data_IF_929013512734
#
_entry.id   IF_929013512734
#
_cell.length_a   1.000
_cell.length_b   1.000
_cell.length_c   1.000
_cell.angle_alpha   90.00
_cell.angle_beta   90.00
_cell.angle_gamma   90.00
#
_symmetry.space_group_name_H-M   'P 1'
#
loop_
_entity.id
_entity.type
_entity.pdbx_description
1 polymer ?
#
# COMPACT_ATOMS: atom_id res chain seq x y z
N UNK A 1 -15.55 -2.80 2.62
CA UNK A 1 -14.42 -2.36 2.90
C UNK A 1 -13.74 -1.07 3.32
N UNK A 2 -12.86 -1.01 4.19
CA UNK A 2 -12.56 0.73 4.23
C UNK A 2 -10.50 0.14 5.13
N UNK A 3 -10.58 1.77 4.77
CA UNK A 3 -9.07 1.66 5.39
C UNK A 3 -8.87 2.54 6.69
N UNK A 4 -8.50 1.74 7.48
CA UNK A 4 -8.49 2.29 9.36
C UNK A 4 -6.88 3.21 8.79
N UNK A 5 -6.49 4.28 9.24
CA UNK A 5 -5.00 4.93 9.67
C UNK A 5 -5.28 4.64 11.25
N UNK A 6 -4.09 4.45 11.88
CA UNK A 6 -4.12 4.32 12.98
C UNK A 6 -2.37 4.91 13.74
N UNK A 7 -2.24 5.09 15.00
CA UNK A 7 -1.50 5.14 15.35
C UNK A 7 -0.62 3.80 16.07
N UNK A 8 0.40 3.76 15.79
CA UNK A 8 1.14 2.78 16.40
C UNK A 8 2.45 3.21 17.70
N UNK A 9 1.81 3.01 18.86
CA UNK A 9 2.64 3.46 19.85
C UNK A 9 2.75 2.45 21.07
N UNK A 10 2.81 1.35 21.09
CA UNK A 10 3.28 -0.18 21.99
C UNK A 10 4.78 -0.03 22.43
N UNK A 11 5.05 -0.90 23.72
CA UNK A 11 6.41 -0.68 24.11
C UNK A 11 7.35 -1.28 22.69
N UNK A 12 6.77 -2.67 22.01
CA UNK A 12 7.20 -3.18 21.00
C UNK A 12 7.43 -2.01 19.85
N UNK A 13 6.93 -0.67 19.77
CA UNK A 13 7.12 -0.32 18.85
C UNK A 13 7.95 0.71 18.91
N UNK A 14 8.33 1.58 20.52
CA UNK A 14 9.43 2.15 21.00
C UNK A 14 10.61 1.49 20.37
N UNK A 15 10.43 0.23 21.06
CA UNK A 15 11.80 -0.69 21.08
C UNK A 15 12.29 -1.29 19.68
N UNK A 16 11.48 -0.94 18.95
CA UNK A 16 11.87 -1.40 17.23
C UNK A 16 11.82 0.22 16.10
N UNK A 17 11.50 1.03 17.21
CA UNK A 17 11.70 2.56 16.16
C UNK A 17 10.88 2.61 15.59
N UNK A 18 9.35 1.80 15.52
CA UNK A 18 8.29 1.79 14.50
C UNK A 18 7.35 2.40 15.34
N UNK A 19 7.38 2.99 16.23
CA UNK A 19 6.05 4.51 16.53
C UNK A 19 6.03 5.47 15.31
N UNK A 20 4.43 5.59 15.07
CA UNK A 20 4.24 6.43 14.20
C UNK A 20 2.88 6.01 13.81
N UNK A 21 2.28 6.55 12.80
CA UNK A 21 0.87 6.48 12.02
C UNK A 21 0.97 5.42 11.05
N UNK A 22 0.12 4.21 10.98
CA UNK A 22 -0.05 3.03 9.87
C UNK A 22 -1.23 3.08 9.07
N UNK A 23 -1.48 2.60 8.36
CA UNK A 23 -2.88 2.33 8.02
C UNK A 23 -2.88 0.90 7.50
N UNK A 24 -4.23 0.75 7.68
CA UNK A 24 -4.49 -1.22 7.11
C UNK A 24 -6.05 -0.91 6.43
N UNK A 25 -5.76 -1.90 5.32
CA UNK A 25 -6.83 -2.27 5.09
C UNK A 25 -8.50 -3.17 5.20
N UNK A 26 -9.28 -3.10 5.46
CA UNK A 26 -10.14 -3.65 6.63
C UNK A 26 -11.42 -3.94 5.52
N UNK A 27 -12.22 -5.24 5.29
CA UNK A 27 -13.09 -5.77 5.18
C UNK A 27 -14.02 -5.61 6.60
N UNK A 28 -15.27 -5.45 5.83
CA UNK A 28 -16.69 -4.75 7.24
C UNK A 28 -16.61 -5.97 8.24
N UNK A 29 -16.77 -7.06 8.50
CA UNK A 29 -16.65 -8.18 9.18
C UNK A 29 -15.37 -7.92 10.23
N UNK A 30 -14.33 -7.30 9.22
CA UNK A 30 -13.77 -6.98 10.35
C UNK A 30 -12.03 -8.01 10.22
N UNK A 31 -12.21 -8.47 8.91
CA UNK A 31 -10.69 -9.24 8.73
C UNK A 31 -9.82 -7.98 8.12
N UNK A 32 -8.45 -8.54 8.24
CA UNK A 32 -7.74 -7.32 7.82
C UNK A 32 -7.22 -7.96 6.40
N UNK A 33 -7.15 -7.52 5.84
CA UNK A 33 -6.66 -7.86 3.89
C UNK A 33 -5.11 -7.16 3.98
N UNK A 34 -4.73 -5.67 4.62
CA UNK A 34 -3.25 -5.76 4.02
C UNK A 34 -2.86 -4.73 5.53
N UNK A 35 -2.01 -5.18 5.79
CA UNK A 35 -1.55 -4.83 6.97
C UNK A 35 0.22 -3.67 6.80
N UNK A 36 -0.01 -2.41 6.49
CA UNK A 36 1.08 -2.29 5.85
C UNK A 36 2.48 -1.77 6.43
N UNK A 37 3.45 -2.10 6.24
CA UNK A 37 4.76 -2.00 7.59
C UNK A 37 5.42 -0.84 7.36
N UNK A 38 5.49 -0.29 6.71
CA UNK A 38 5.54 1.56 6.27
C UNK A 38 5.22 2.10 7.71
N UNK A 39 5.96 2.96 8.52
CA UNK A 39 4.92 3.75 9.42
C UNK A 39 5.83 5.47 9.18
N UNK A 40 4.94 6.11 9.47
CA UNK A 40 4.91 7.61 9.03
C UNK A 40 5.08 8.23 10.64
N UNK A 41 5.82 9.22 10.18
CA UNK A 41 6.16 9.96 11.32
C UNK A 41 5.01 10.83 12.08
N UNK A 42 4.04 11.81 11.01
CA UNK A 42 3.24 11.67 11.11
C UNK A 42 1.92 11.32 10.49
N UNK A 43 0.57 12.39 11.20
CA UNK A 43 -0.75 11.39 10.37
C UNK A 43 -1.30 12.43 8.37
N UNK A 44 -0.27 13.43 8.41
CA UNK A 44 -0.66 13.86 7.55
C UNK A 44 -0.44 12.92 6.25
N UNK A 45 1.27 12.51 6.13
CA UNK A 45 2.08 11.98 5.49
C UNK A 45 1.37 10.46 5.21
N UNK A 46 1.14 9.82 6.24
CA UNK A 46 -0.15 8.26 6.13
C UNK A 46 -1.68 8.78 5.35
N UNK A 47 -1.92 10.11 5.28
CA UNK A 47 -2.97 10.18 5.03
C UNK A 47 -2.91 10.68 3.44
N UNK A 48 -2.08 11.26 3.60
CA UNK A 48 -2.16 11.53 1.80
C UNK A 48 -1.48 9.96 0.83
N UNK A 49 -1.11 9.35 1.49
CA UNK A 49 -0.62 8.40 0.50
C UNK A 49 -1.86 7.13 0.43
N UNK A 50 -2.62 6.89 1.67
CA UNK A 50 -3.91 6.33 1.99
C UNK A 50 -5.02 7.24 0.95
N UNK A 51 -4.89 8.45 0.44
CA UNK A 51 -5.69 9.11 -0.55
C UNK A 51 -5.30 8.77 -1.91
N UNK A 52 -3.99 8.35 -2.57
CA UNK A 52 -3.90 8.24 -3.51
C UNK A 52 -3.80 6.74 -3.54
N UNK A 53 -3.82 5.93 -2.80
CA UNK A 53 -4.03 4.53 -2.90
C UNK A 53 -6.10 4.42 -3.05
N UNK A 54 -6.68 5.12 -2.42
CA UNK A 54 -8.11 5.04 -2.46
C UNK A 54 -8.78 6.22 -4.15
N UNK A 55 -8.44 7.23 -4.34
CA UNK A 55 -8.47 7.85 -5.49
C UNK A 55 -8.26 7.08 -6.51
N UNK A 56 -7.81 5.69 -6.50
CA UNK A 56 -7.67 4.99 -8.06
C UNK A 56 -6.19 5.41 -8.65
N UNK A 57 -5.27 4.56 -8.20
CA UNK A 57 -4.01 4.89 -8.25
C UNK A 57 -3.71 4.45 -9.87
N UNK A 58 -3.57 5.28 -10.82
CA UNK A 58 -3.08 4.71 -11.89
C UNK A 58 -1.88 4.16 -12.19
N UNK A 59 -1.43 3.55 -10.94
CA UNK A 59 -0.15 2.87 -10.83
C UNK A 59 0.15 1.60 -12.06
N UNK A 60 1.29 1.23 -12.58
CA UNK A 60 1.12 0.37 -12.58
C UNK A 60 1.21 -0.56 -12.40
N UNK A 61 0.54 -2.02 -12.39
CA UNK A 61 0.92 -3.43 -11.76
C UNK A 61 1.94 -3.81 -12.53
N UNK A 62 2.59 -4.78 -11.70
CA UNK A 62 3.84 -4.80 -12.33
C UNK A 62 4.64 -6.66 -11.44
N UNK A 63 4.19 -7.47 -12.22
CA UNK A 63 4.83 -8.73 -11.72
C UNK A 63 6.62 -8.59 -11.71
N UNK A 64 6.32 -9.07 -10.39
CA UNK A 64 7.86 -9.25 -9.51
C UNK A 64 8.58 -10.09 -10.23
N UNK A 65 8.17 -11.13 -10.18
CA UNK A 65 8.66 -12.69 -10.74
C UNK A 65 9.23 -12.71 -12.26
N UNK A 66 8.62 -11.94 -12.78
CA UNK A 66 9.28 -11.35 -14.35
C UNK A 66 9.14 -10.19 -15.11
N UNK A 67 9.44 -9.67 -13.83
CA UNK A 67 9.36 -7.71 -14.05
C UNK A 67 8.99 -6.88 -15.66
N UNK A 68 7.96 -7.40 -15.40
CA UNK A 68 7.04 -6.70 -16.58
C UNK A 68 5.90 -5.91 -15.69
N UNK A 69 4.88 -5.12 -17.08
CA UNK A 69 3.61 -4.10 -16.38
C UNK A 69 2.84 -4.98 -16.52
N UNK A 70 2.21 -5.36 -15.74
CA UNK A 70 0.41 -5.95 -16.06
C UNK A 70 -0.43 -4.99 -16.55
N UNK A 71 -1.44 -5.03 -17.83
CA UNK A 71 -2.45 -4.47 -18.53
C UNK A 71 -3.62 -5.37 -18.04
N UNK A 72 -4.42 -4.51 -17.55
CA UNK A 72 -6.09 -5.18 -18.04
C UNK A 72 -6.57 -5.33 -19.64
N UNK A 73 -7.00 -6.14 -19.45
CA UNK A 73 -7.54 -6.00 -20.54
C UNK A 73 -8.83 -7.24 -20.74
N UNK A 74 -10.35 -6.66 -20.18
CA UNK A 74 -11.34 -6.99 -20.04
C UNK A 74 -11.64 -7.97 -18.63
N UNK A 75 -11.39 -8.82 -18.26
CA UNK A 75 -11.10 -9.78 -17.13
C UNK A 75 -9.78 -10.60 -16.84
N UNK A 76 -8.76 -10.20 -18.13
CA UNK A 76 -7.78 -10.70 -17.94
C UNK A 76 -6.66 -10.20 -17.77
N UNK A 77 -4.97 -10.23 -17.29
CA UNK A 77 -3.64 -9.40 -17.10
C UNK A 77 -3.18 -10.02 -18.06
N UNK A 78 -2.63 -9.23 -18.90
CA UNK A 78 -1.61 -9.56 -20.17
C UNK A 78 -0.04 -8.45 -19.38
N UNK A 79 0.72 -9.37 -20.02
CA UNK A 79 2.33 -8.86 -19.48
C UNK A 79 2.62 -7.84 -21.04
N UNK A 80 2.98 -6.30 -20.55
CA UNK A 80 3.71 -5.30 -21.28
C UNK A 80 5.02 -5.43 -21.26
N UNK A 81 4.75 -3.80 -21.21
CA UNK A 81 6.58 -3.38 -20.99
C UNK A 81 6.90 -4.37 -19.84
N UNK A 82 8.80 -3.93 -20.29
CA UNK A 82 10.01 -4.45 -18.67
C UNK A 82 9.39 -3.32 -18.01
N UNK A 83 9.47 -3.67 -16.48
CA UNK A 83 9.01 -2.63 -15.56
C UNK A 83 11.05 -2.54 -15.44
N UNK A 84 11.05 -1.02 -15.41
CA UNK A 84 12.27 -0.45 -15.09
C UNK A 84 12.28 0.87 -13.67
N UNK A 85 12.43 0.20 -12.19
CA UNK A 85 11.62 1.29 -12.10
C UNK A 85 13.11 2.90 -11.85
N UNK A 86 14.21 3.10 -12.12
CA UNK A 86 15.06 3.56 -12.72
C UNK A 86 14.30 4.57 -13.69
N UNK A 87 13.73 4.75 -14.35
CA UNK A 87 12.99 5.75 -15.12
C UNK A 87 11.27 5.74 -14.99
N UNK A 88 10.91 6.16 -13.91
CA UNK A 88 9.84 6.70 -12.98
C UNK A 88 10.25 8.05 -12.50
#
# INVERSE_FOLDING_TARGET
MYVEVYRRSGLWAQLTGTVGWRWRLRTFDGVTLIDAQETFSDRRSCLALVALLISGLNARVVDSKVKRVLRRSGEDWLEGEEFNPAVL
#
